data_IF_963790048332
#
_entry.id   IF_963790048332
#
_cell.length_a   1.000
_cell.length_b   1.000
_cell.length_c   1.000
_cell.angle_alpha   90.00
_cell.angle_beta   90.00
_cell.angle_gamma   90.00
#
_symmetry.space_group_name_H-M   'P 1'
#
loop_
_entity.id
_entity.type
_entity.pdbx_description
1 polymer ?
#
# COMPACT_ATOMS: atom_id res chain seq x y z
N UNK A 1 2.97 -26.06 -2.47
CA UNK A 1 3.55 -25.79 -3.67
C UNK A 1 4.03 -24.80 -3.89
N UNK A 2 4.99 -24.08 -4.01
CA UNK A 2 5.48 -22.45 -4.12
C UNK A 2 4.83 -21.88 -5.50
N UNK A 3 3.70 -21.49 -5.58
CA UNK A 3 3.16 -21.29 -7.10
C UNK A 3 3.15 -20.37 -7.47
N UNK A 4 4.98 -19.51 -7.64
CA UNK A 4 5.48 -18.66 -8.32
C UNK A 4 7.05 -18.90 -9.00
N UNK A 5 7.48 -19.85 -8.75
CA UNK A 5 8.53 -20.57 -9.55
C UNK A 5 7.60 -21.13 -10.66
N UNK A 6 8.45 -20.39 -12.11
CA UNK A 6 8.23 -20.70 -13.33
C UNK A 6 8.58 -22.29 -13.35
N UNK A 7 9.24 -22.93 -13.01
CA UNK A 7 9.57 -24.66 -12.83
C UNK A 7 7.85 -25.03 -12.11
N UNK A 8 7.15 -24.52 -11.21
CA UNK A 8 6.18 -25.22 -10.54
C UNK A 8 4.73 -24.78 -11.21
N UNK A 9 5.07 -24.02 -12.84
CA UNK A 9 3.83 -24.17 -13.31
C UNK A 9 3.52 -24.78 -14.75
N UNK A 10 2.06 -24.97 -14.94
CA UNK A 10 2.31 -25.88 -15.74
C UNK A 10 1.55 -25.44 -16.87
N UNK A 11 1.20 -23.87 -16.80
CA UNK A 11 1.39 -23.59 -18.41
C UNK A 11 2.83 -22.81 -18.53
N UNK A 12 3.97 -22.83 -18.03
CA UNK A 12 4.93 -22.41 -18.46
C UNK A 12 5.81 -23.82 -18.89
N UNK A 13 4.92 -25.08 -18.81
CA UNK A 13 5.77 -25.99 -19.63
C UNK A 13 5.22 -26.22 -20.87
N UNK A 14 3.88 -25.74 -20.68
CA UNK A 14 3.45 -26.17 -22.14
C UNK A 14 3.52 -25.43 -23.35
N UNK A 15 4.48 -23.54 -22.45
CA UNK A 15 5.17 -22.58 -23.32
C UNK A 15 6.33 -23.07 -23.58
N UNK A 16 7.06 -23.82 -22.71
CA UNK A 16 8.22 -23.83 -23.04
C UNK A 16 8.17 -25.21 -24.17
N UNK A 17 7.36 -26.30 -23.93
CA UNK A 17 7.08 -27.26 -24.96
C UNK A 17 6.94 -27.43 -26.45
N UNK A 18 5.95 -25.78 -26.53
CA UNK A 18 5.76 -25.42 -27.76
C UNK A 18 6.99 -24.34 -28.38
N UNK A 19 7.89 -23.58 -27.67
CA UNK A 19 8.71 -23.23 -27.90
C UNK A 19 10.40 -24.11 -28.67
N UNK A 20 10.36 -25.51 -27.57
CA UNK A 20 11.19 -26.62 -28.37
C UNK A 20 10.48 -27.16 -29.48
N UNK A 21 9.47 -26.56 -29.63
CA UNK A 21 9.03 -27.76 -31.01
C UNK A 21 8.43 -29.12 -31.05
N UNK A 22 7.94 -29.81 -29.55
CA UNK A 22 8.06 -30.73 -29.13
C UNK A 22 5.88 -30.66 -29.37
N UNK A 23 5.51 -31.84 -30.65
CA UNK A 23 4.41 -31.77 -30.95
C UNK A 23 3.16 -31.64 -29.61
N UNK A 24 2.23 -31.79 -29.72
CA UNK A 24 1.46 -31.48 -28.93
C UNK A 24 1.10 -32.64 -28.25
N UNK A 25 1.17 -33.67 -29.03
CA UNK A 25 0.63 -34.92 -28.40
C UNK A 25 1.73 -35.72 -27.28
N UNK A 26 2.79 -35.25 -27.45
CA UNK A 26 3.84 -35.87 -26.51
C UNK A 26 3.20 -34.62 -25.30
N UNK A 27 3.13 -33.24 -25.22
CA UNK A 27 2.87 -32.70 -23.86
C UNK A 27 1.52 -33.17 -23.67
N UNK A 28 0.95 -33.42 -24.04
CA UNK A 28 -0.79 -34.11 -23.29
C UNK A 28 -0.33 -35.26 -22.85
N UNK A 29 0.74 -36.26 -23.46
CA UNK A 29 0.53 -37.52 -22.68
C UNK A 29 1.63 -37.29 -21.48
N UNK A 30 2.69 -35.89 -21.36
CA UNK A 30 3.08 -35.28 -19.92
C UNK A 30 2.29 -35.24 -19.15
N UNK A 31 1.50 -34.31 -19.48
CA UNK A 31 0.17 -33.81 -18.25
C UNK A 31 -0.56 -34.94 -18.03
N UNK A 32 -0.96 -35.98 -18.78
CA UNK A 32 -1.69 -37.13 -18.31
C UNK A 32 -0.79 -37.90 -17.35
N UNK A 33 0.25 -38.68 -17.38
CA UNK A 33 0.99 -39.09 -16.72
C UNK A 33 1.62 -38.03 -15.17
N UNK A 34 0.34 -37.02 -15.41
CA UNK A 34 0.83 -36.20 -14.39
C UNK A 34 2.65 -35.19 -13.61
N UNK A 35 3.47 -35.75 -15.08
CA UNK A 35 4.52 -34.84 -15.34
C UNK A 35 4.16 -33.53 -15.68
N UNK A 36 3.34 -32.32 -14.68
CA UNK A 36 2.33 -31.64 -15.19
C UNK A 36 3.68 -29.94 -15.55
N UNK A 37 4.97 -30.11 -14.80
CA UNK A 37 5.48 -28.95 -14.43
C UNK A 37 7.25 -29.23 -15.18
N UNK A 38 7.91 -27.96 -15.42
CA UNK A 38 9.56 -28.26 -15.63
C UNK A 38 10.09 -28.77 -14.27
N UNK A 39 9.66 -28.84 -12.87
CA UNK A 39 10.52 -29.28 -12.26
C UNK A 39 10.16 -31.00 -12.21
N UNK A 40 8.89 -31.20 -12.49
CA UNK A 40 8.56 -32.99 -12.49
C UNK A 40 9.30 -33.29 -13.55
N UNK A 41 9.83 -32.63 -14.90
CA UNK A 41 10.57 -32.76 -15.84
C UNK A 41 11.79 -32.96 -15.66
N UNK A 42 12.61 -32.14 -14.46
CA UNK A 42 13.87 -32.18 -14.46
C UNK A 42 14.08 -33.40 -13.59
N UNK A 43 13.06 -34.13 -13.00
CA UNK A 43 13.90 -34.94 -12.55
C UNK A 43 13.04 -36.69 -12.93
N UNK A 44 12.07 -36.14 -14.08
CA UNK A 44 11.42 -37.55 -14.87
C UNK A 44 12.81 -38.48 -15.52
N UNK A 45 13.57 -37.95 -16.28
CA UNK A 45 14.70 -38.88 -17.36
C UNK A 45 15.62 -39.08 -16.42
N UNK A 46 16.44 -38.11 -15.86
CA UNK A 46 17.35 -37.96 -14.83
C UNK A 46 17.83 -36.70 -13.89
N UNK A 47 18.39 -37.21 -12.88
CA UNK A 47 18.82 -36.23 -11.46
C UNK A 47 19.55 -34.89 -12.58
N UNK A 48 18.96 -34.24 -11.90
CA UNK A 48 19.71 -32.77 -12.28
C UNK A 48 20.97 -32.55 -12.32
N UNK A 49 22.01 -31.90 -13.01
CA UNK A 49 23.00 -32.42 -13.05
C UNK A 49 24.22 -33.74 -13.52
N UNK A 50 23.40 -34.27 -13.60
CA UNK A 50 23.71 -35.81 -14.41
C UNK A 50 22.91 -36.23 -15.94
N UNK A 51 23.73 -36.13 -16.92
CA UNK A 51 23.22 -35.42 -18.27
C UNK A 51 22.45 -36.92 -18.60
N UNK A 52 21.52 -36.34 -19.19
CA UNK A 52 20.24 -37.50 -20.05
C UNK A 52 20.93 -38.09 -20.95
N UNK A 53 20.96 -39.61 -20.54
CA UNK A 53 21.13 -40.51 -21.84
C UNK A 53 20.16 -40.34 -23.02
N UNK A 54 20.64 -40.75 -24.24
CA UNK A 54 19.47 -41.13 -25.46
C UNK A 54 18.81 -42.34 -24.62
N UNK A 55 19.29 -43.51 -24.34
CA UNK A 55 18.54 -44.59 -24.09
C UNK A 55 17.30 -43.62 -22.60
N UNK A 56 17.52 -42.98 -21.88
CA UNK A 56 16.73 -42.67 -21.13
C UNK A 56 15.37 -41.74 -21.56
N UNK A 57 16.07 -41.14 -22.20
CA UNK A 57 14.54 -40.32 -23.16
C UNK A 57 13.63 -41.53 -23.74
N UNK A 58 14.41 -42.62 -24.91
CA UNK A 58 13.71 -43.16 -25.38
C UNK A 58 12.72 -43.94 -24.26
N UNK A 59 13.12 -44.20 -23.25
CA UNK A 59 12.81 -45.30 -22.38
C UNK A 59 11.49 -44.10 -21.55
N UNK A 60 11.61 -43.00 -21.48
CA UNK A 60 10.41 -42.27 -20.79
C UNK A 60 9.69 -41.74 -21.81
N UNK A 61 10.09 -41.69 -23.28
CA UNK A 61 9.05 -41.35 -24.41
C UNK A 61 7.84 -43.24 -24.53
N UNK A 62 8.92 -44.03 -24.40
CA UNK A 62 7.84 -45.23 -23.93
C UNK A 62 7.40 -45.56 -23.04
N UNK A 63 7.39 -44.82 -22.14
CA UNK A 63 6.51 -44.89 -20.56
C UNK A 63 5.13 -43.48 -21.18
N UNK A 64 5.79 -42.82 -21.57
CA UNK A 64 4.62 -42.25 -22.11
C UNK A 64 3.39 -42.31 -22.63
N UNK A 65 4.16 -42.80 -23.95
CA UNK A 65 3.42 -43.50 -25.43
C UNK A 65 3.60 -44.28 -25.55
N UNK A 66 3.38 -45.74 -25.14
CA UNK A 66 3.80 -46.75 -25.73
C UNK A 66 3.09 -47.53 -27.11
N UNK A 67 4.14 -47.96 -27.58
CA UNK A 67 4.08 -48.36 -28.86
C UNK A 67 4.19 -47.02 -29.90
N UNK A 68 4.16 -45.92 -29.79
CA UNK A 68 4.54 -44.91 -30.49
C UNK A 68 6.17 -44.56 -30.58
N UNK A 69 6.97 -44.93 -31.58
CA UNK A 69 7.93 -43.80 -32.20
C UNK A 69 8.38 -43.07 -31.79
N UNK A 70 9.41 -42.84 -31.22
CA UNK A 70 10.05 -41.31 -31.56
C UNK A 70 10.52 -40.59 -32.00
N UNK A 71 9.68 -39.47 -33.16
CA UNK A 71 10.47 -38.94 -34.30
C UNK A 71 11.79 -38.16 -34.12
N UNK A 72 12.79 -38.10 -35.14
CA UNK A 72 14.10 -37.24 -34.63
C UNK A 72 13.76 -36.00 -34.20
N UNK A 73 12.58 -35.22 -34.60
CA UNK A 73 12.18 -34.25 -33.99
C UNK A 73 12.10 -33.87 -32.81
N UNK A 74 10.77 -34.86 -32.17
CA UNK A 74 10.86 -34.92 -31.08
C UNK A 74 11.79 -35.49 -29.81
N UNK A 75 12.42 -36.20 -30.47
CA UNK A 75 14.01 -36.54 -29.96
C UNK A 75 14.46 -35.35 -29.22
N UNK A 76 14.80 -34.69 -30.48
CA UNK A 76 16.03 -33.62 -30.23
C UNK A 76 15.18 -32.29 -29.13
N UNK A 77 14.07 -32.47 -29.43
CA UNK A 77 13.04 -31.29 -28.51
C UNK A 77 13.23 -31.47 -26.98
N UNK A 78 12.57 -32.97 -27.32
CA UNK A 78 12.58 -33.71 -25.46
C UNK A 78 14.06 -33.59 -24.87
N UNK A 79 14.86 -33.59 -25.83
CA UNK A 79 16.63 -33.29 -25.13
C UNK A 79 16.54 -31.88 -24.49
N UNK A 80 16.19 -31.54 -25.60
CA UNK A 80 16.40 -29.68 -25.31
C UNK A 80 15.01 -29.36 -23.80
N UNK A 81 14.15 -29.88 -24.18
CA UNK A 81 12.66 -29.56 -23.35
C UNK A 81 13.80 -30.00 -21.17
N UNK A 82 14.53 -31.19 -21.44
CA UNK A 82 15.24 -31.78 -19.96
C UNK A 82 15.76 -31.05 -19.83
N UNK A 83 17.08 -30.52 -20.64
CA UNK A 83 18.23 -29.53 -19.99
C UNK A 83 17.81 -28.35 -19.93
N UNK A 84 17.08 -27.61 -19.82
CA UNK A 84 16.17 -26.55 -20.13
C UNK A 84 15.76 -26.85 -18.19
N UNK A 85 15.20 -27.81 -18.51
CA UNK A 85 14.38 -27.97 -17.15
C UNK A 85 15.37 -28.02 -15.98
N UNK A 86 16.32 -28.74 -16.58
CA UNK A 86 17.40 -28.76 -15.26
C UNK A 86 18.25 -27.83 -15.01
N UNK A 87 18.64 -27.21 -16.30
CA UNK A 87 19.56 -26.23 -15.90
C UNK A 87 18.54 -25.02 -14.96
N UNK A 88 17.15 -25.03 -15.41
CA UNK A 88 16.63 -23.94 -14.81
C UNK A 88 16.65 -23.94 -12.78
N UNK A 89 15.99 -25.68 -13.00
CA UNK A 89 15.65 -26.43 -11.52
C UNK A 89 17.35 -26.04 -10.67
N UNK A 90 18.93 -26.28 -11.32
CA UNK A 90 20.06 -26.21 -10.11
C UNK A 90 19.96 -24.36 -10.57
N UNK A 91 19.65 -23.81 -11.41
CA UNK A 91 19.65 -21.88 -10.83
C UNK A 91 18.82 -21.95 -9.86
N UNK A 92 18.04 -22.37 -9.68
CA UNK A 92 16.70 -21.91 -8.77
C UNK A 92 17.47 -22.22 -7.24
N UNK A 93 18.02 -23.83 -7.29
CA UNK A 93 18.08 -24.32 -6.46
C UNK A 93 19.26 -23.20 -5.79
N UNK A 94 20.84 -22.96 -6.67
CA UNK A 94 21.53 -22.19 -6.28
C UNK A 94 21.28 -20.78 -5.79
N UNK A 95 20.48 -19.95 -6.23
CA UNK A 95 19.73 -18.58 -5.89
C UNK A 95 18.84 -18.98 -4.55
N UNK A 96 18.56 -20.27 -3.97
CA UNK A 96 17.91 -20.38 -3.21
C UNK A 96 18.76 -20.36 -2.06
N UNK A 97 19.87 -21.12 -1.83
CA UNK A 97 20.90 -21.09 -1.17
C UNK A 97 21.79 -19.76 -1.14
N UNK A 98 22.02 -18.83 -2.14
CA UNK A 98 22.69 -17.45 -1.94
C UNK A 98 21.96 -16.12 -1.53
N UNK A 99 20.96 -16.42 -2.25
CA UNK A 99 19.96 -14.92 -1.89
C UNK A 99 19.32 -15.05 -0.13
N UNK A 100 19.36 -14.13 0.74
CA UNK A 100 18.54 -13.56 1.03
C UNK A 100 17.29 -13.35 1.19
N UNK A 101 16.10 -14.07 1.43
CA UNK A 101 14.52 -13.46 1.27
C UNK A 101 13.94 -12.26 0.70
N UNK A 102 14.49 -11.40 0.55
CA UNK A 102 13.76 -9.79 0.87
C UNK A 102 13.50 -8.86 -0.39
N UNK A 103 13.05 -9.86 -1.63
CA UNK A 103 12.92 -9.49 -2.97
C UNK A 103 11.47 -10.19 -3.26
N UNK A 104 10.44 -9.61 -3.55
CA UNK A 104 9.11 -10.14 -3.96
C UNK A 104 9.54 -11.12 -5.36
N UNK A 105 9.46 -12.28 -5.12
CA UNK A 105 9.10 -12.89 -6.48
C UNK A 105 8.32 -12.63 -7.51
N UNK A 106 8.35 -12.37 -8.76
CA UNK A 106 7.51 -12.48 -10.07
C UNK A 106 6.84 -13.44 -10.31
N UNK A 107 5.32 -13.41 -10.65
CA UNK A 107 4.65 -14.38 -11.03
C UNK A 107 4.81 -14.45 -12.36
N UNK A 108 4.90 -15.86 -12.90
CA UNK A 108 5.15 -16.52 -14.26
C UNK A 108 4.62 -15.59 -15.63
N UNK A 109 5.21 -14.81 -16.24
CA UNK A 109 3.79 -14.77 -17.59
C UNK A 109 3.19 -15.36 -18.07
N UNK A 110 3.50 -16.50 -18.23
CA UNK A 110 2.54 -17.75 -18.50
C UNK A 110 1.29 -18.23 -17.27
N UNK A 111 1.42 -18.59 -16.12
CA UNK A 111 0.91 -18.41 -14.71
C UNK A 111 -0.04 -17.41 -14.99
N UNK A 112 0.52 -16.23 -14.95
CA UNK A 112 0.09 -14.97 -15.17
C UNK A 112 -1.61 -14.72 -15.91
N UNK A 113 -0.89 -15.20 -17.58
CA UNK A 113 -2.21 -14.93 -17.92
C UNK A 113 -3.02 -16.18 -18.39
N UNK A 114 -2.74 -16.83 -17.78
CA UNK A 114 -3.87 -17.90 -17.31
C UNK A 114 -4.26 -18.20 -16.57
N UNK A 115 -3.90 -17.35 -15.34
CA UNK A 115 -4.86 -16.94 -13.95
C UNK A 115 -5.70 -15.46 -13.93
N UNK A 116 -5.53 -14.53 -15.13
CA UNK A 116 -6.31 -13.59 -15.50
C UNK A 116 -7.03 -14.03 -16.73
N UNK A 117 -7.05 -15.04 -17.36
CA UNK A 117 -8.01 -15.68 -18.27
C UNK A 117 -9.27 -16.19 -17.30
N UNK A 118 -9.04 -17.10 -16.48
CA UNK A 118 -9.78 -17.97 -15.47
C UNK A 118 -10.75 -17.25 -14.90
N UNK A 119 -9.76 -15.75 -14.14
CA UNK A 119 -10.71 -14.78 -13.36
C UNK A 119 -11.73 -14.25 -14.46
N UNK A 120 -11.60 -13.77 -15.69
CA UNK A 120 -12.12 -12.96 -16.25
C UNK A 120 -13.51 -13.77 -17.25
N UNK A 121 -13.16 -15.12 -17.30
CA UNK A 121 -14.13 -16.20 -17.34
C UNK A 121 -15.43 -16.24 -16.58
N UNK A 122 -14.79 -16.47 -15.39
CA UNK A 122 -15.81 -16.31 -13.61
C UNK A 122 -16.41 -15.15 -13.56
N UNK A 123 -15.89 -14.19 -13.58
CA UNK A 123 -16.10 -12.51 -13.09
C UNK A 123 -16.62 -12.02 -14.27
N UNK A 124 -17.97 -12.57 -15.29
CA UNK A 124 -18.38 -12.08 -15.99
C UNK A 124 -19.31 -10.76 -15.89
N UNK A 125 -19.41 -9.74 -17.10
CA UNK A 125 -19.75 -8.34 -16.64
C UNK A 125 -18.92 -7.55 -16.29
N UNK A 126 -17.82 -7.84 -15.70
CA UNK A 126 -16.71 -6.81 -15.68
C UNK A 126 -15.74 -6.75 -16.95
N UNK A 127 -15.15 -5.71 -17.07
CA UNK A 127 -14.16 -5.31 -18.09
C UNK A 127 -12.92 -5.72 -17.64
N UNK A 128 -12.03 -6.75 -17.31
CA UNK A 128 -11.07 -6.89 -16.51
C UNK A 128 -9.98 -6.67 -17.63
N UNK A 129 -10.16 -7.17 -18.66
CA UNK A 129 -8.94 -6.93 -19.56
C UNK A 129 -8.58 -5.08 -19.96
N UNK A 130 -9.27 -4.52 -19.85
CA UNK A 130 -9.28 -3.27 -20.38
C UNK A 130 -9.00 -2.15 -19.66
N UNK A 131 -8.32 -0.80 -19.79
CA UNK A 131 -8.99 0.14 -18.60
C UNK A 131 -8.66 0.16 -17.46
N UNK A 132 -9.90 1.19 -16.65
CA UNK A 132 -9.88 1.07 -15.36
C UNK A 132 -10.16 -0.15 -14.21
N UNK A 133 -10.19 -1.29 -14.31
CA UNK A 133 -10.12 -2.76 -13.98
C UNK A 133 -8.80 -3.37 -14.12
N UNK A 134 -7.92 -2.74 -15.09
CA UNK A 134 -6.75 -3.74 -15.13
C UNK A 134 -5.79 -3.86 -13.86
N UNK A 135 -5.43 -4.58 -13.41
CA UNK A 135 -4.47 -4.73 -13.09
C UNK A 135 -3.19 -4.30 -12.77
N UNK A 136 -2.10 -3.26 -12.62
CA UNK A 136 -0.72 -3.39 -12.91
C UNK A 136 -0.39 -4.90 -12.28
N UNK A 137 1.25 -5.69 -12.95
CA UNK A 137 1.47 -6.55 -12.66
C UNK A 137 2.30 -6.52 -11.63
N UNK A 138 2.96 -5.36 -11.15
CA UNK A 138 3.55 -5.44 -10.18
C UNK A 138 2.66 -6.00 -8.70
N UNK A 139 1.41 -5.24 -8.83
CA UNK A 139 0.23 -5.18 -7.70
C UNK A 139 0.52 -6.81 -7.27
N UNK A 140 0.24 -7.45 -8.72
CA UNK A 140 0.07 -9.33 -8.19
C UNK A 140 0.59 -9.69 -7.46
N UNK A 141 2.38 -9.40 -8.38
CA UNK A 141 3.42 -10.09 -7.34
C UNK A 141 3.39 -9.69 -6.26
N UNK A 142 3.30 -8.63 -5.41
CA UNK A 142 3.30 -8.22 -4.66
C UNK A 142 2.50 -9.40 -3.63
N UNK A 143 1.52 -9.86 -3.83
CA UNK A 143 0.41 -10.05 -3.13
C UNK A 143 0.81 -11.84 -3.48
N UNK A 144 1.31 -12.13 -4.40
CA UNK A 144 1.75 -13.45 -4.64
C UNK A 144 2.88 -13.22 -3.69
N UNK A 145 4.26 -12.23 -3.50
CA UNK A 145 5.11 -12.43 -2.41
C UNK A 145 4.44 -12.66 -1.17
N UNK A 146 3.34 -11.77 -0.28
CA UNK A 146 2.42 -11.85 0.70
C UNK A 146 2.07 -13.65 1.02
N UNK A 147 1.75 -14.06 0.15
CA UNK A 147 0.61 -15.49 0.27
C UNK A 147 2.30 -16.40 0.35
N UNK A 148 3.51 -16.01 -0.20
CA UNK A 148 4.88 -17.01 -0.16
C UNK A 148 5.03 -16.60 1.48
N UNK A 149 5.17 -15.44 1.74
CA UNK A 149 6.23 -15.01 2.93
C UNK A 149 5.18 -15.61 4.60
N UNK A 150 3.41 -15.58 3.71
CA UNK A 150 2.41 -15.78 4.83
C UNK A 150 2.48 -14.70 5.26
N UNK A 151 2.84 -13.63 5.14
CA UNK A 151 3.17 -12.24 5.98
C UNK A 151 1.66 -11.10 5.10
N UNK A 152 0.77 -11.24 5.76
CA UNK A 152 -0.08 -10.11 4.90
C UNK A 152 0.67 -8.69 5.52
N UNK A 153 0.14 -7.61 4.64
CA UNK A 153 0.90 -6.12 4.91
C UNK A 153 0.15 -5.51 3.83
N UNK A 154 -0.47 -4.26 4.45
CA UNK A 154 -1.43 -3.49 4.05
C UNK A 154 -0.76 -2.82 2.38
N UNK A 155 -1.41 -2.87 1.60
CA UNK A 155 -1.66 -2.35 0.39
C UNK A 155 -2.39 -0.66 0.40
N UNK A 156 -1.88 0.11 0.64
CA UNK A 156 -2.06 1.42 0.16
C UNK A 156 -3.48 1.76 -1.49
N UNK A 157 -4.36 1.98 -1.44
CA UNK A 157 -5.36 2.08 -2.63
C UNK A 157 -4.61 2.89 -3.33
N UNK A 158 -3.83 4.22 -3.25
CA UNK A 158 -3.20 4.70 -4.41
C UNK A 158 -1.72 4.02 -5.04
N UNK A 159 -1.47 2.77 -4.52
CA UNK A 159 -0.52 1.94 -5.24
C UNK A 159 -1.26 0.94 -5.97
N UNK A 160 -2.29 1.07 -5.78
CA UNK A 160 -3.56 -0.13 -6.65
C UNK A 160 -3.66 0.80 -7.49
N UNK A 161 -2.46 1.29 -8.74
CA UNK A 161 -2.54 1.33 -10.23
C UNK A 161 -2.96 0.33 -11.36
N UNK A 162 -3.62 1.04 -12.39
CA UNK A 162 -3.74 0.09 -13.42
C UNK A 162 -2.84 -0.27 -13.98
N UNK A 163 -2.73 -1.38 -15.60
CA UNK A 163 -1.70 -1.59 -15.94
C UNK A 163 -1.13 -0.70 -17.19
N UNK A 164 -1.93 0.23 -17.48
CA UNK A 164 -1.41 0.96 -18.64
C UNK A 164 -1.11 2.42 -17.46
N UNK A 165 -1.39 2.75 -15.72
CA UNK A 165 -0.07 3.63 -15.84
C UNK A 165 1.19 3.05 -15.09
N UNK A 166 0.81 1.70 -14.92
CA UNK A 166 2.38 0.88 -14.73
C UNK A 166 3.24 0.64 -16.12
N UNK A 167 2.72 0.90 -16.92
CA UNK A 167 3.69 1.03 -18.18
C UNK A 167 3.51 2.27 -19.05
N UNK A 168 3.20 3.36 -18.20
CA UNK A 168 3.33 4.67 -18.60
C UNK A 168 4.60 5.34 -17.53
N UNK A 169 4.78 4.50 -16.42
CA UNK A 169 5.87 5.03 -15.01
C UNK A 169 7.17 5.01 -15.42
N UNK A 170 8.02 5.74 -15.25
CA UNK A 170 9.11 6.45 -15.07
C UNK A 170 10.06 5.40 -14.33
N UNK A 171 11.08 5.10 -15.28
CA UNK A 171 12.35 4.39 -15.03
C UNK A 171 12.81 4.56 -13.11
N UNK A 172 13.38 3.55 -12.98
CA UNK A 172 13.88 3.67 -11.80
C UNK A 172 15.07 4.62 -11.38
N UNK A 173 14.91 5.76 -10.40
CA UNK A 173 15.93 6.45 -10.03
C UNK A 173 16.93 5.77 -9.09
N UNK A 174 18.25 5.81 -10.47
CA UNK A 174 19.33 4.68 -9.58
C UNK A 174 19.87 5.50 -8.44
N UNK A 175 20.01 4.62 -7.61
CA UNK A 175 20.57 5.26 -5.67
C UNK A 175 22.06 4.57 -6.12
N UNK A 176 23.06 5.43 -6.11
CA UNK A 176 24.26 5.06 -4.96
C UNK A 176 24.85 4.56 -3.97
N UNK A 177 24.67 3.85 -3.97
CA UNK A 177 24.97 3.63 -2.10
C UNK A 177 26.45 3.06 -1.94
N UNK A 178 27.35 3.84 -0.92
CA UNK A 178 28.57 3.34 -0.44
C UNK A 178 28.76 2.51 -0.29
N UNK A 179 29.58 1.47 0.08
CA UNK A 179 29.54 -0.17 -0.06
C UNK A 179 30.30 0.45 1.77
N UNK A 180 29.88 -0.46 3.01
CA UNK A 180 30.53 -0.28 4.07
C UNK A 180 31.72 -0.07 4.42
N UNK A 181 32.27 -1.00 3.23
CA UNK A 181 33.69 -1.38 3.14
C UNK A 181 34.60 -0.64 2.85
N UNK A 182 34.19 0.57 2.10
CA UNK A 182 34.69 1.62 1.71
C UNK A 182 35.54 1.21 0.02
N UNK A 183 35.54 0.55 -0.42
CA UNK A 183 36.13 0.00 -1.71
C UNK A 183 35.13 -0.01 -2.87
N UNK A 184 34.02 -0.09 -2.82
CA UNK A 184 33.14 -0.13 -4.07
C UNK A 184 32.13 0.33 -3.67
N UNK A 185 31.40 1.22 -5.14
CA UNK A 185 29.93 1.66 -5.65
C UNK A 185 29.22 0.83 -5.53
N UNK A 186 28.24 0.26 -4.66
CA UNK A 186 26.87 -0.50 -4.86
C UNK A 186 25.92 0.05 -5.65
N UNK A 187 25.69 0.17 -6.86
CA UNK A 187 24.33 0.77 -7.68
C UNK A 187 22.87 0.31 -6.98
N UNK A 188 22.35 0.35 -6.21
CA UNK A 188 20.85 -0.09 -6.01
C UNK A 188 20.05 0.17 -6.82
N UNK A 189 19.47 -0.11 -7.54
CA UNK A 189 17.98 -0.06 -7.72
C UNK A 189 17.26 0.18 -6.86
N UNK A 190 16.78 1.42 -6.50
CA UNK A 190 15.69 1.46 -5.33
C UNK A 190 14.13 0.82 -6.41
N UNK A 191 13.20 0.13 -5.79
CA UNK A 191 12.39 0.04 -6.10
C UNK A 191 11.65 1.37 -6.11
N UNK A 192 11.38 1.49 -7.40
CA UNK A 192 9.68 2.67 -7.48
C UNK A 192 8.76 2.16 -7.14
N UNK A 193 8.09 2.09 -5.97
CA UNK A 193 6.60 2.48 -5.42
C UNK A 193 5.98 3.50 -6.74
N UNK A 194 5.26 3.04 -7.66
CA UNK A 194 4.24 3.75 -8.44
C UNK A 194 3.12 3.55 -7.94
N UNK A 195 2.85 5.17 -7.95
CA UNK A 195 1.31 5.19 -6.99
C UNK A 195 0.20 6.47 -7.95
N UNK A 196 -0.81 6.45 -7.86
CA UNK A 196 -1.92 7.24 -8.86
C UNK A 196 -2.35 7.95 -7.59
N UNK A 197 -2.37 9.62 -7.84
CA UNK A 197 -3.39 10.27 -6.91
C UNK A 197 -4.50 10.31 -7.86
N UNK A 198 -5.34 10.03 -6.47
CA UNK A 198 -6.89 9.85 -6.12
C UNK A 198 -7.32 11.23 -5.56
N UNK A 199 -7.91 11.73 -6.54
CA UNK A 199 -8.50 12.09 -6.62
C UNK A 199 -10.06 12.80 -6.52
N UNK A 200 -10.71 11.58 -7.36
CA UNK A 200 -12.26 11.67 -7.02
C UNK A 200 -12.45 9.99 -5.79
N UNK A 201 -14.32 9.98 -5.68
CA UNK A 201 -14.34 8.74 -4.49
C UNK A 201 -14.42 7.92 -6.08
N UNK A 202 -15.07 7.73 -7.02
CA UNK A 202 -14.83 6.37 -8.07
C UNK A 202 -13.52 6.47 -8.36
N UNK A 203 -12.28 6.60 -8.46
CA UNK A 203 -11.16 6.19 -8.52
C UNK A 203 -10.81 6.09 -7.36
N UNK A 204 -11.13 5.63 -6.16
CA UNK A 204 -10.76 5.13 -4.64
C UNK A 204 -11.55 3.87 -4.76
N UNK A 205 -12.64 3.67 -5.12
CA UNK A 205 -13.70 2.57 -5.67
C UNK A 205 -13.06 1.83 -6.38
N UNK A 206 -12.57 1.96 -7.70
CA UNK A 206 -11.81 1.39 -8.68
C UNK A 206 -10.36 1.07 -7.98
N UNK A 207 -9.84 1.73 -6.83
CA UNK A 207 -8.31 1.26 -6.47
C UNK A 207 -8.77 0.04 -5.84
N UNK A 208 -9.68 -0.09 -4.95
CA UNK A 208 -9.79 -0.96 -3.80
C UNK A 208 -10.63 -2.02 -4.73
N UNK A 209 -11.19 -2.42 -5.55
CA UNK A 209 -11.77 -3.26 -6.62
C UNK A 209 -10.48 -4.14 -7.32
N UNK A 210 -9.34 -2.98 -7.80
CA UNK A 210 -8.14 -3.68 -8.33
C UNK A 210 -6.96 -4.29 -7.42
N UNK A 211 -7.02 -4.02 -6.37
CA UNK A 211 -6.94 -4.14 -4.84
C UNK A 211 -7.41 -5.78 -4.67
N UNK A 212 -8.81 -6.32 -4.61
CA UNK A 212 -9.77 -6.97 -4.79
C UNK A 212 -9.67 -8.04 -5.73
N UNK A 213 -9.20 -7.95 -6.70
CA UNK A 213 -8.56 -8.48 -8.05
C UNK A 213 -7.54 -9.13 -7.60
N UNK A 214 -6.45 -8.30 -7.46
CA UNK A 214 -5.47 -9.15 -7.35
C UNK A 214 -4.89 -9.85 -6.31
N UNK A 215 -5.70 -10.16 -5.06
CA UNK A 215 -5.90 -11.02 -4.12
C UNK A 215 -6.81 -11.89 -4.45
N UNK A 216 -7.55 -11.93 -5.12
CA UNK A 216 -8.73 -12.98 -5.77
C UNK A 216 -7.52 -13.74 -6.58
N UNK A 217 -6.97 -12.88 -8.07
CA UNK A 217 -5.94 -13.68 -8.84
C UNK A 217 -4.84 -14.93 -8.43
N UNK A 218 -4.28 -14.11 -7.16
CA UNK A 218 -3.37 -14.97 -6.11
C UNK A 218 -3.94 -15.68 -5.32
N UNK A 219 -5.09 -16.00 -5.29
CA UNK A 219 -5.90 -16.97 -4.44
C UNK A 219 -5.40 -16.49 -2.84
N UNK A 220 -5.12 -14.88 -2.82
CA UNK A 220 -5.40 -14.68 -0.86
C UNK A 220 -6.64 -14.35 -0.48
N UNK A 221 -7.54 -14.11 -0.94
CA UNK A 221 -9.11 -14.08 -0.90
C UNK A 221 -9.80 -13.42 -2.20
N UNK A 222 -11.30 -14.53 -2.02
CA UNK A 222 -12.34 -14.37 -3.15
C UNK A 222 -12.65 -12.84 -3.67
N UNK A 223 -13.03 -12.37 -4.80
CA UNK A 223 -13.54 -10.69 -5.18
C UNK A 223 -14.50 -10.50 -4.78
N UNK A 224 -15.83 -12.02 -4.82
CA UNK A 224 -17.20 -11.47 -4.11
C UNK A 224 -17.29 -11.30 -2.84
N UNK A 225 -16.04 -11.43 -1.82
CA UNK A 225 -16.28 -11.38 -0.66
C UNK A 225 -15.02 -9.96 -0.27
N UNK A 226 -14.38 -9.75 -0.31
CA UNK A 226 -13.77 -8.75 -0.90
C UNK A 226 -14.80 -7.31 -1.28
N UNK A 227 -15.04 -7.51 -2.44
CA UNK A 227 -16.05 -6.50 -3.27
C UNK A 227 -17.55 -6.04 -2.15
N UNK A 228 -17.94 -6.94 -1.50
CA UNK A 228 -19.46 -7.23 -0.37
C UNK A 228 -18.43 -6.13 0.47
N UNK A 229 -17.42 -6.05 1.09
CA UNK A 229 -16.54 -5.51 1.97
C UNK A 229 -16.44 -4.44 1.72
N UNK A 230 -16.29 -3.98 0.36
CA UNK A 230 -15.71 -2.70 -0.55
C UNK A 230 -17.29 -1.47 -0.96
N UNK A 231 -18.49 -2.56 -1.14
CA UNK A 231 -19.62 -1.87 -1.02
C UNK A 231 -19.88 -1.15 -0.19
N UNK A 232 -19.94 -2.09 1.37
CA UNK A 232 -20.58 -1.61 2.46
C UNK A 232 -19.58 -0.17 2.43
N UNK A 233 -18.34 -0.36 2.66
CA UNK A 233 -17.70 0.95 3.00
C UNK A 233 -18.07 2.30 2.20
N UNK A 234 -18.52 2.45 1.18
CA UNK A 234 -18.87 3.06 0.06
C UNK A 234 -19.99 3.53 0.46
N UNK A 235 -21.03 2.38 0.94
CA UNK A 235 -22.75 2.96 1.26
C UNK A 235 -22.55 3.42 2.34
N UNK A 236 -21.67 2.90 3.57
CA UNK A 236 -21.64 3.63 4.70
C UNK A 236 -21.14 5.39 4.31
N UNK A 237 -20.32 6.00 3.48
CA UNK A 237 -19.55 7.08 3.23
C UNK A 237 -20.62 8.10 2.39
N UNK A 238 -21.25 7.01 2.04
CA UNK A 238 -23.00 7.73 1.11
C UNK A 238 -24.05 7.92 2.13
N UNK A 239 -24.58 7.12 2.98
CA UNK A 239 -25.04 7.06 4.19
C UNK A 239 -25.67 9.05 4.55
N UNK A 240 -26.82 9.21 4.58
CA UNK A 240 -27.11 10.64 5.31
C UNK A 240 -26.82 10.44 6.62
N UNK A 241 -25.76 11.23 7.32
CA UNK A 241 -25.79 11.47 9.11
C UNK A 241 -26.94 12.01 9.62
N UNK A 242 -26.80 11.18 10.97
CA UNK A 242 -27.76 11.60 12.04
C UNK A 242 -27.68 13.55 12.55
N UNK A 243 -28.43 14.41 12.50
CA UNK A 243 -28.74 15.40 12.97
C UNK A 243 -27.79 16.05 13.70
N UNK A 244 -26.54 16.85 13.43
CA UNK A 244 -25.57 17.64 13.99
C UNK A 244 -24.00 16.69 14.32
N UNK A 245 -24.28 15.52 13.28
CA UNK A 245 -23.25 14.96 12.52
C UNK A 245 -22.81 15.20 11.10
N UNK A 246 -21.59 15.10 11.04
CA UNK A 246 -20.80 14.93 9.18
C UNK A 246 -20.88 13.77 9.22
N UNK A 247 -20.85 13.58 7.61
CA UNK A 247 -20.76 11.99 7.06
C UNK A 247 -19.13 11.92 6.81
N UNK A 248 -19.50 10.18 6.71
CA UNK A 248 -18.36 9.54 7.03
C UNK A 248 -16.94 9.91 5.53
N UNK A 249 -15.89 10.88 6.24
CA UNK A 249 -15.08 10.97 5.23
C UNK A 249 -14.23 9.91 4.29
N UNK A 250 -14.04 10.37 3.47
CA UNK A 250 -12.26 9.38 2.87
C UNK A 250 -11.73 8.98 3.64
N UNK A 251 -11.20 9.93 4.29
CA UNK A 251 -10.48 10.09 5.13
C UNK A 251 -10.46 8.83 6.74
N UNK A 252 -11.37 9.05 6.85
CA UNK A 252 -12.09 7.94 7.65
C UNK A 252 -12.27 6.27 7.13
N UNK A 253 -12.62 6.36 5.86
CA UNK A 253 -12.58 4.83 5.16
C UNK A 253 -10.96 4.72 5.03
N UNK A 254 -10.14 5.25 4.59
CA UNK A 254 -8.67 5.37 4.51
C UNK A 254 -8.33 4.74 6.08
N UNK A 255 -8.36 4.99 6.91
CA UNK A 255 -7.87 4.53 8.10
C UNK A 255 -8.98 3.09 9.19
N UNK A 256 -10.25 2.80 8.64
CA UNK A 256 -10.46 1.61 8.60
C UNK A 256 -10.03 0.40 7.77
N UNK A 257 -9.88 1.20 6.34
CA UNK A 257 -8.96 -0.03 5.61
C UNK A 257 -7.98 -0.34 5.92
N UNK A 258 -6.38 0.47 6.69
CA UNK A 258 -5.81 0.35 7.43
C UNK A 258 -5.95 -1.06 7.97
N UNK A 259 -6.74 -0.38 9.25
CA UNK A 259 -6.91 -1.45 10.32
C UNK A 259 -7.25 -1.90 9.84
N UNK A 260 -8.34 -2.84 9.10
CA UNK A 260 -9.23 -3.66 8.62
C UNK A 260 -7.67 -5.18 8.03
N UNK A 261 -6.40 -4.45 7.64
CA UNK A 261 -5.32 -4.94 7.29
C UNK A 261 -4.76 -5.64 8.84
N UNK A 262 -4.78 -4.53 9.62
CA UNK A 262 -3.96 -5.18 10.78
C UNK A 262 -4.58 -5.87 11.25
N UNK A 263 -5.73 -6.20 11.39
CA UNK A 263 -7.03 -6.77 12.24
C UNK A 263 -6.94 -8.20 11.28
N UNK A 264 -7.16 -8.06 9.96
CA UNK A 264 -6.27 -9.57 9.32
C UNK A 264 -5.08 -10.54 9.09
N UNK A 265 -4.11 -9.37 9.09
CA UNK A 265 -2.73 -9.90 9.77
C UNK A 265 -2.53 -10.73 11.22
N UNK A 266 -3.07 -9.87 12.16
CA UNK A 266 -2.47 -10.61 13.30
C UNK A 266 -4.10 -11.42 13.36
N UNK A 267 -4.80 -11.98 12.67
CA UNK A 267 -5.81 -13.37 13.15
C UNK A 267 -5.18 -14.33 11.99
N UNK A 268 -5.18 -14.14 10.53
CA UNK A 268 -4.22 -14.99 9.88
C UNK A 268 -2.92 -15.79 10.14
N UNK A 269 -2.16 -15.01 11.08
CA UNK A 269 -0.95 -15.62 11.80
C UNK A 269 -0.46 -16.59 11.12
N UNK A 270 0.12 -16.50 9.64
CA UNK A 270 1.13 -17.12 9.00
C UNK A 270 0.36 -18.05 7.85
N UNK A 271 -0.93 -18.04 8.68
CA UNK A 271 -2.05 -18.62 7.83
C UNK A 271 -2.64 -18.35 6.20
N UNK A 272 -1.77 -17.85 5.42
CA UNK A 272 -3.00 -17.14 4.32
C UNK A 272 -2.71 -18.19 3.28
N UNK A 273 -2.26 -19.62 3.09
CA UNK A 273 -2.56 -20.27 1.96
C UNK A 273 -3.74 -21.08 2.36
N UNK A 274 -4.36 -21.33 0.92
CA UNK A 274 -5.81 -22.06 1.03
C UNK A 274 -5.72 -23.53 1.43
N UNK A 275 -6.84 -23.65 2.84
CA UNK A 275 -7.09 -24.72 3.54
C UNK A 275 -7.10 -26.25 2.36
N UNK A 276 -7.13 -27.24 3.30
CA UNK A 276 -6.72 -28.51 2.56
C UNK A 276 -8.81 -28.74 1.82
N UNK A 277 -9.54 -27.97 2.36
CA UNK A 277 -10.90 -27.92 1.46
C UNK A 277 -11.36 -26.78 0.22
N UNK A 278 -10.10 -25.83 0.30
CA UNK A 278 -9.94 -25.01 -0.70
C UNK A 278 -10.34 -23.68 -0.17
N UNK A 279 -11.11 -24.21 0.73
CA UNK A 279 -11.36 -22.35 1.27
C UNK A 279 -10.53 -21.45 1.23
N UNK A 280 -10.37 -20.24 1.16
CA UNK A 280 -9.18 -19.38 1.66
C UNK A 280 -9.55 -18.85 3.44
N UNK A 281 -8.59 -18.27 3.63
CA UNK A 281 -8.52 -18.32 5.30
C UNK A 281 -9.30 -16.80 5.39
N UNK A 282 -8.82 -15.58 4.77
CA UNK A 282 -9.30 -14.64 4.44
C UNK A 282 -10.42 -14.65 4.51
N UNK A 283 -11.67 -15.04 3.61
CA UNK A 283 -12.40 -15.22 2.90
C UNK A 283 -13.74 -15.24 4.45
N UNK A 284 -13.31 -16.08 5.30
CA UNK A 284 -14.03 -16.04 6.76
C UNK A 284 -13.73 -14.78 7.66
N UNK A 285 -12.57 -14.24 7.35
CA UNK A 285 -12.10 -13.10 8.40
C UNK A 285 -13.26 -12.11 7.49
N UNK A 286 -12.76 -11.53 6.39
CA UNK A 286 -13.45 -10.97 5.76
C UNK A 286 -15.03 -10.54 6.02
N UNK A 287 -15.84 -11.84 5.53
CA UNK A 287 -17.44 -12.31 6.29
C UNK A 287 -17.44 -11.07 7.80
N UNK A 288 -16.78 -11.66 8.70
CA UNK A 288 -16.73 -11.16 10.25
C UNK A 288 -16.55 -9.91 10.22
N UNK A 289 -16.13 -8.58 9.46
CA UNK A 289 -16.01 -7.45 9.37
C UNK A 289 -16.48 -6.40 9.81
N UNK A 290 -17.77 -7.10 9.39
CA UNK A 290 -18.92 -5.98 10.06
C UNK A 290 -19.44 -5.77 11.07
N UNK A 291 -18.88 -6.89 12.02
CA UNK A 291 -19.26 -7.30 13.10
C UNK A 291 -18.04 -6.76 14.15
N UNK A 292 -17.06 -6.23 13.35
CA UNK A 292 -15.39 -5.98 14.13
C UNK A 292 -15.56 -4.98 14.45
N UNK A 293 -15.87 -4.35 16.04
CA UNK A 293 -15.60 -3.01 16.73
C UNK A 293 -14.76 -2.28 16.56
N UNK A 294 -14.08 -2.39 16.56
CA UNK A 294 -12.19 -1.59 16.44
C UNK A 294 -12.25 -1.23 14.80
N UNK A 295 -12.76 -1.78 13.68
CA UNK A 295 -12.70 -1.03 12.58
C UNK A 295 -13.76 -0.71 12.61
N UNK A 296 -15.43 -0.66 12.90
CA UNK A 296 -17.18 -0.08 12.95
C UNK A 296 -16.54 1.04 13.26
N UNK A 297 -15.66 0.85 14.42
CA UNK A 297 -15.55 2.29 15.50
C UNK A 297 -14.96 4.05 14.52
N UNK A 298 -14.10 3.52 13.29
CA UNK A 298 -13.66 4.37 12.42
C UNK A 298 -14.92 5.30 11.10
N UNK A 299 -15.55 4.32 11.33
CA UNK A 299 -16.75 4.07 10.38
C UNK A 299 -17.66 5.08 10.92
N UNK A 300 -17.78 5.71 12.50
CA UNK A 300 -18.56 6.12 12.93
C UNK A 300 -19.19 8.03 12.60
N UNK A 301 -19.79 8.28 11.81
CA UNK A 301 -20.19 9.70 11.57
C UNK A 301 -19.78 10.10 12.81
N UNK A 302 -19.04 11.75 13.03
CA UNK A 302 -18.35 13.02 13.56
C UNK A 302 -19.20 13.65 14.15
N UNK A 303 -19.10 14.26 15.01
CA UNK A 303 -19.94 15.43 15.07
C UNK A 303 -19.55 16.77 14.61
N UNK A 304 -20.70 17.35 13.50
CA UNK A 304 -20.02 18.42 12.83
C UNK A 304 -19.41 19.34 14.23
N UNK A 305 -18.17 19.65 13.62
CA UNK A 305 -16.93 21.07 14.18
C UNK A 305 -17.94 22.31 14.14
N UNK A 306 -18.92 22.48 14.89
CA UNK A 306 -19.85 23.53 14.67
C UNK A 306 -19.14 24.55 14.42
N UNK A 307 -19.20 24.81 13.07
CA UNK A 307 -19.13 26.36 12.20
C UNK A 307 -18.96 27.38 13.32
N UNK A 308 -18.27 28.27 13.98
CA UNK A 308 -18.52 29.28 14.71
C UNK A 308 -19.14 30.47 14.24
N UNK A 309 -20.40 30.42 14.05
CA UNK A 309 -21.17 31.29 13.54
C UNK A 309 -20.25 32.76 13.41
N UNK A 310 -19.03 33.13 12.57
CA UNK A 310 -19.00 34.56 12.16
C UNK A 310 -20.26 35.41 12.92
N UNK A 311 -19.81 36.19 14.01
CA UNK A 311 -21.33 37.28 14.74
C UNK A 311 -21.45 38.23 13.79
N UNK A 312 -22.52 38.02 12.81
CA UNK A 312 -23.47 39.13 12.14
C UNK A 312 -23.74 40.22 13.25
N UNK A 313 -23.23 41.73 12.89
CA UNK A 313 -23.93 42.28 13.40
C UNK A 313 -25.12 42.63 14.95
N UNK A 314 -24.55 42.65 15.91
CA UNK A 314 -25.56 42.84 17.18
C UNK A 314 -26.31 44.01 16.57
N UNK A 315 -28.03 43.76 17.04
CA UNK A 315 -28.55 44.88 16.91
C UNK A 315 -29.20 44.68 18.71
N UNK A 316 -28.97 45.91 19.46
CA UNK A 316 -28.54 46.39 20.46
C UNK A 316 -30.20 46.71 21.01
N UNK A 317 -30.66 45.50 22.16
CA UNK A 317 -31.80 45.50 22.62
C UNK A 317 -31.34 45.65 24.22
N UNK A 318 -31.06 46.69 24.87
CA UNK A 318 -31.10 47.14 26.58
C UNK A 318 -32.37 46.61 27.30
N UNK A 319 -31.97 45.07 28.57
CA UNK A 319 -33.18 45.16 29.07
C UNK A 319 -31.54 45.46 30.32
N UNK A 320 -32.40 46.70 31.16
CA UNK A 320 -31.51 46.51 32.72
C UNK A 320 -32.12 45.43 33.83
N UNK A 321 -31.40 45.29 34.64
CA UNK A 321 -31.64 44.80 35.74
C UNK A 321 -30.17 44.34 36.92
N UNK A 322 -30.88 45.31 37.49
CA UNK A 322 -30.08 45.27 38.95
C UNK A 322 -30.31 43.69 39.54
N UNK A 323 -28.96 43.20 40.32
CA UNK A 323 -28.52 42.09 41.09
C UNK A 323 -27.83 41.65 41.67
N UNK A 324 -27.35 41.94 43.13
CA UNK A 324 -25.86 42.08 43.53
C UNK A 324 -25.44 40.63 43.99
N UNK A 325 -24.50 39.92 43.97
CA UNK A 325 -23.50 39.50 45.16
C UNK A 325 -23.74 37.93 45.48
N UNK A 326 -23.05 37.06 44.91
CA UNK A 326 -22.77 35.49 45.23
C UNK A 326 -22.08 34.79 44.59
N UNK A 327 -20.27 35.19 45.19
CA UNK A 327 -18.98 34.77 44.51
C UNK A 327 -19.41 32.89 44.88
N UNK A 328 -18.51 32.43 42.94
CA UNK A 328 -17.69 31.51 43.56
C UNK A 328 -16.63 30.88 42.39
N UNK A 329 -15.24 31.32 42.90
CA UNK A 329 -13.92 31.45 42.32
C UNK A 329 -13.77 30.28 41.35
N UNK A 330 -14.33 30.70 39.71
CA UNK A 330 -13.58 29.81 38.78
C UNK A 330 -12.27 30.17 38.25
N UNK A 331 -11.33 29.78 38.38
CA UNK A 331 -9.82 30.14 38.08
C UNK A 331 -9.64 29.73 36.48
N UNK A 332 -9.93 31.26 35.90
CA UNK A 332 -9.77 31.65 34.68
C UNK A 332 -8.59 30.81 33.74
N UNK A 333 -8.52 29.87 33.23
CA UNK A 333 -7.48 28.88 32.33
C UNK A 333 -6.92 29.93 31.19
N UNK A 334 -6.33 30.70 31.10
CA UNK A 334 -5.99 31.76 29.84
C UNK A 334 -5.65 31.26 28.86
N UNK A 335 -6.62 31.26 28.13
CA UNK A 335 -5.90 30.36 27.21
C UNK A 335 -5.52 31.49 26.16
N UNK A 336 -4.06 31.07 26.28
CA UNK A 336 -2.81 31.83 25.12
C UNK A 336 -3.21 31.75 24.14
N UNK A 337 -3.43 32.66 23.33
CA UNK A 337 -3.50 32.20 21.54
C UNK A 337 -1.89 32.29 21.34
N UNK A 338 -2.43 31.10 20.17
CA UNK A 338 -1.16 30.20 19.43
C UNK A 338 -0.02 30.94 19.50
N UNK A 339 1.28 31.32 19.60
CA UNK A 339 1.77 32.19 19.54
C UNK A 339 2.76 31.35 18.54
N UNK A 340 3.35 31.85 17.14
CA UNK A 340 4.48 31.02 16.04
C UNK A 340 5.97 30.40 16.92
N UNK A 341 6.14 29.74 16.67
CA UNK A 341 7.78 28.61 17.19
C UNK A 341 8.36 29.64 17.68
N UNK A 342 8.63 30.57 16.28
CA UNK A 342 10.04 31.60 16.47
C UNK A 342 9.29 32.36 17.64
N UNK A 343 8.54 32.78 18.29
CA UNK A 343 8.13 33.46 19.29
C UNK A 343 7.59 32.71 19.97
N UNK A 344 7.76 31.87 20.71
CA UNK A 344 7.17 30.98 21.82
C UNK A 344 8.12 31.84 23.09
N UNK A 345 7.05 32.11 24.09
CA UNK A 345 7.13 33.24 25.36
C UNK A 345 7.18 34.57 25.09
N UNK A 346 6.34 35.00 23.82
CA UNK A 346 6.05 36.24 23.78
C UNK A 346 4.93 36.20 24.13
N UNK A 347 4.41 37.60 23.99
CA UNK A 347 2.82 38.52 24.93
C UNK A 347 1.98 38.63 23.63
N UNK A 348 1.49 37.90 23.21
CA UNK A 348 0.35 38.44 22.31
C UNK A 348 -0.56 39.26 22.19
N UNK A 349 -0.72 39.94 23.32
CA UNK A 349 -1.45 41.48 23.43
C UNK A 349 -0.87 42.12 24.29
N UNK A 350 -0.91 43.37 23.95
CA UNK A 350 -0.31 44.57 24.50
C UNK A 350 -1.20 44.93 25.93
N UNK A 351 -0.25 45.57 27.32
CA UNK A 351 -0.95 45.82 27.87
C UNK A 351 -2.86 46.27 27.85
N UNK A 352 -2.83 47.11 26.91
CA UNK A 352 -4.43 48.16 26.68
C UNK A 352 -5.06 46.95 26.08
N UNK A 353 -5.15 45.48 25.98
CA UNK A 353 -5.33 44.18 25.29
C UNK A 353 -5.74 44.66 23.89
N UNK A 354 -5.14 44.92 23.57
CA UNK A 354 -4.84 44.72 21.90
C UNK A 354 -3.86 43.83 21.29
N UNK A 355 -4.54 43.42 20.13
CA UNK A 355 -3.70 42.28 19.21
C UNK A 355 -2.00 42.33 18.94
N UNK A 356 -1.52 41.36 19.30
CA UNK A 356 0.35 42.05 18.77
C UNK A 356 0.08 41.56 17.31
N UNK A 357 1.11 41.97 16.05
CA UNK A 357 1.41 41.69 14.77
C UNK A 357 2.53 40.96 15.17
N UNK A 358 2.14 39.22 14.61
CA UNK A 358 3.23 38.23 14.74
C UNK A 358 4.12 38.76 13.81
N UNK A 359 3.48 38.44 12.42
CA UNK A 359 4.12 38.71 11.42
C UNK A 359 4.92 40.43 11.63
N UNK A 360 4.76 41.26 11.95
CA UNK A 360 5.37 42.52 12.00
C UNK A 360 6.90 42.35 12.78
N UNK A 361 6.71 41.10 13.76
CA UNK A 361 7.89 41.11 15.19
C UNK A 361 8.66 39.80 14.51
N UNK A 362 8.24 39.10 13.21
CA UNK A 362 9.03 38.38 12.16
C UNK A 362 9.89 39.25 11.14
N UNK A 363 9.16 40.26 11.19
CA UNK A 363 9.95 41.02 9.76
C UNK A 363 9.47 41.12 8.50
N UNK A 364 7.78 40.45 8.56
CA UNK A 364 7.00 39.69 7.10
C UNK A 364 5.51 40.45 7.13
N UNK A 365 5.68 41.81 7.94
CA UNK A 365 4.72 42.18 7.68
C UNK A 365 4.34 42.75 6.46
N UNK A 366 3.14 43.17 5.27
CA UNK A 366 3.46 43.42 4.18
C UNK A 366 2.49 44.86 4.34
N UNK A 367 1.52 44.69 5.36
CA UNK A 367 0.05 45.82 5.57
C UNK A 367 0.63 47.20 6.18
N UNK A 368 1.85 47.24 6.91
CA UNK A 368 1.97 48.80 7.51
C UNK A 368 0.67 49.16 8.07
N UNK A 369 0.75 50.20 8.19
CA UNK A 369 -0.23 51.16 8.95
C UNK A 369 -1.61 50.70 8.90
N UNK A 370 -2.03 50.00 7.86
CA UNK A 370 -3.04 49.15 7.67
C UNK A 370 -3.53 47.91 8.29
N UNK A 371 -2.60 47.51 9.33
CA UNK A 371 -2.23 46.23 9.65
C UNK A 371 -3.92 46.78 10.99
N UNK A 372 -4.53 45.52 10.84
CA UNK A 372 -5.54 45.26 11.94
C UNK A 372 -4.96 45.00 13.42
N UNK A 373 -3.10 44.62 13.38
CA UNK A 373 -2.89 43.84 14.94
C UNK A 373 -1.96 45.31 14.99
N UNK A 374 -1.28 45.02 16.38
CA UNK A 374 -0.49 46.73 16.41
C UNK A 374 1.07 46.05 16.49
N UNK A 375 1.73 47.29 15.94
CA UNK A 375 2.93 46.94 15.35
C UNK A 375 3.78 47.18 16.13
N UNK A 376 4.24 46.18 17.46
CA UNK A 376 4.95 46.34 18.31
C UNK A 376 5.60 45.59 18.99
N UNK A 377 6.83 45.51 19.88
CA UNK A 377 7.51 44.73 20.02
C UNK A 377 6.86 43.94 21.19
N UNK A 378 6.53 41.85 20.42
CA UNK A 378 5.67 40.95 21.76
C UNK A 378 6.47 40.67 22.84
N UNK A 379 7.69 41.36 22.99
CA UNK A 379 8.79 41.11 24.25
C UNK A 379 7.81 41.19 25.32
N UNK A 380 7.98 40.57 26.62
CA UNK A 380 7.91 40.70 27.52
C UNK A 380 8.22 42.54 28.28
N UNK A 381 7.25 43.39 28.80
CA UNK A 381 8.00 44.26 29.38
C UNK A 381 8.46 45.47 28.36
N UNK A 382 8.25 45.46 26.84
CA UNK A 382 8.89 46.00 25.98
C UNK A 382 8.27 46.73 25.03
N UNK A 383 6.86 46.09 24.39
CA UNK A 383 5.80 46.66 23.58
C UNK A 383 6.41 48.89 23.15
N UNK A 384 7.85 48.50 22.65
CA UNK A 384 8.18 49.84 21.64
C UNK A 384 8.22 49.63 19.93
N UNK A 385 7.90 50.43 19.72
CA UNK A 385 7.70 50.65 18.42
C UNK A 385 8.95 50.41 17.51
N UNK A 386 9.30 49.04 17.55
CA UNK A 386 10.33 48.07 16.58
C UNK A 386 10.13 46.64 16.47
N UNK A 387 10.15 45.70 15.67
CA UNK A 387 10.05 44.37 15.54
C UNK A 387 11.07 43.67 16.67
N UNK A 388 10.34 42.45 16.99
CA UNK A 388 11.18 41.42 17.96
C UNK A 388 12.72 41.35 17.72
N UNK A 389 13.13 41.18 16.32
CA UNK A 389 14.30 41.13 15.90
C UNK A 389 14.96 42.39 16.27
N UNK A 390 14.98 43.29 16.44
CA UNK A 390 15.57 44.86 16.59
C UNK A 390 14.93 45.33 18.00
N UNK A 391 14.76 44.74 19.17
CA UNK A 391 14.58 44.86 20.57
C UNK A 391 16.13 45.08 20.76
N UNK A 392 16.09 46.19 21.63
CA UNK A 392 17.33 46.62 22.55
C UNK A 392 17.39 46.12 23.66
N UNK A 393 16.70 45.81 24.12
CA UNK A 393 16.39 44.55 25.49
C UNK A 393 16.67 43.40 25.26
N UNK A 394 17.01 42.77 24.19
CA UNK A 394 17.40 41.58 23.78
C UNK A 394 18.85 41.44 24.77
N UNK A 395 19.72 42.30 24.59
CA UNK A 395 21.24 41.97 25.25
C UNK A 395 21.15 41.75 27.09
N UNK A 396 19.96 42.68 27.64
CA UNK A 396 20.01 42.47 29.34
C UNK A 396 19.94 41.15 29.98
N UNK A 397 19.61 40.22 29.22
CA UNK A 397 18.73 38.80 29.91
C UNK A 397 19.69 37.74 29.69
N UNK A 398 21.31 37.89 28.97
CA UNK A 398 22.08 37.29 29.38
C UNK A 398 22.77 37.35 29.94
N UNK A 399 23.34 38.53 30.43
CA UNK A 399 23.78 38.99 31.88
C UNK A 399 23.62 38.67 33.01
N UNK A 400 22.72 37.82 33.57
CA UNK A 400 22.05 37.71 35.15
C UNK A 400 22.44 35.91 35.08
N UNK A 401 22.65 35.57 34.33
CA UNK A 401 23.18 33.95 34.24
C UNK A 401 24.48 33.63 34.99
N UNK A 402 25.46 34.66 34.97
CA UNK A 402 26.69 34.00 35.44
C UNK A 402 27.25 35.05 36.90
N UNK A 403 26.32 35.23 37.53
CA UNK A 403 26.64 35.83 38.77
C UNK A 403 26.06 34.80 39.91
N UNK A 404 26.05 33.48 39.60
CA UNK A 404 25.73 32.84 41.03
C UNK A 404 26.88 31.51 41.14
N UNK A 405 27.98 31.64 41.09
CA UNK A 405 29.05 31.23 41.60
C UNK A 405 28.77 31.21 43.42
#
# INVERSE_FOLDING_TARGET
MAATSVLASTPALEKQCEKVGLSDEWTKAMIAAQVDTLSKVSYAVSLPGTPATDTNIEDFAGKLRPGVALSLGDNAALKRLVFEAQTLCIAELRSSVQVGEDAPRKLPAAERALRIEQQAARLKGLPLAKGAWQCAHSLYDRFAHMRETEELRFVPPDECITRDQELAGSKAPKSVQLDASKSGLIVKDEEITNTMNITSDHELYLSFMRRALAMDLVGLASFDVMQKWIERLFDVMNQDPPPNFSRVSRAQVLRADRQVFVELARRANGGLKALADGSLPLDAEFRNLPGNTEIMYFLLPTPEKGKGKGKGKGDKRKHSGDGDEGGDKKKAKTTRDPVPKELQGCHSRTPKNKPICFNYNLGKCKKGKACKFEHVCCRPNCYGKHPFSQCPKANEAADVATSAE
#
